data_IF_491974857453
#
_entry.id   IF_491974857453
#
_cell.length_a   1.000
_cell.length_b   1.000
_cell.length_c   1.000
_cell.angle_alpha   90.00
_cell.angle_beta   90.00
_cell.angle_gamma   90.00
#
_symmetry.space_group_name_H-M   'P 1'
#
loop_
_entity.id
_entity.type
_entity.pdbx_description
1 polymer ?
#
# COMPACT_ATOMS: atom_id res chain seq x y z
N UNK A 1 -8.46 19.18 -21.08
CA UNK A 1 -8.41 18.94 -21.07
C UNK A 1 -8.35 19.29 -20.45
N UNK A 2 -8.48 18.69 -20.89
CA UNK A 2 -8.35 18.46 -20.60
C UNK A 2 -8.67 18.07 -20.30
N UNK A 3 -8.81 17.81 -20.57
CA UNK A 3 -9.00 17.23 -20.36
C UNK A 3 -8.96 16.89 -19.09
N UNK A 4 -9.12 16.64 -19.93
CA UNK A 4 -9.55 16.38 -19.84
C UNK A 4 -9.15 15.63 -18.91
N UNK A 5 -9.92 15.70 -19.05
CA UNK A 5 -9.99 14.89 -18.71
C UNK A 5 -10.01 14.29 -17.86
N UNK A 6 -10.30 13.83 -18.46
CA UNK A 6 -10.32 13.37 -18.12
C UNK A 6 -10.44 12.76 -17.68
N UNK A 7 -10.58 12.67 -17.42
CA UNK A 7 -10.87 12.00 -17.05
C UNK A 7 -11.36 11.16 -16.23
N UNK A 8 -11.18 11.30 -16.13
CA UNK A 8 -11.82 10.92 -16.00
C UNK A 8 -12.67 10.25 -14.92
N UNK A 9 -13.73 10.25 -15.25
CA UNK A 9 -13.56 9.81 -14.25
C UNK A 9 -12.94 8.05 -14.11
N UNK A 10 -12.85 7.98 -13.44
CA UNK A 10 -12.25 6.72 -13.26
C UNK A 10 -12.21 6.12 -12.17
N UNK A 11 -13.02 4.83 -12.00
CA UNK A 11 -12.93 4.38 -10.53
C UNK A 11 -11.71 3.62 -10.39
N UNK A 12 -11.48 3.65 -11.39
CA UNK A 12 -9.76 2.59 -10.57
C UNK A 12 -8.94 3.52 -10.43
N UNK A 13 -8.46 3.70 -9.11
CA UNK A 13 -7.31 4.32 -8.58
C UNK A 13 -5.61 4.29 -9.38
N UNK A 14 -5.54 5.34 -10.10
CA UNK A 14 -4.13 5.57 -10.52
C UNK A 14 -3.33 5.95 -9.78
N UNK A 15 -2.05 5.04 -9.26
CA UNK A 15 -1.18 5.16 -8.43
C UNK A 15 -0.16 5.89 -8.86
N UNK A 16 0.86 7.28 -8.65
CA UNK A 16 1.58 7.78 -9.58
C UNK A 16 3.20 7.60 -8.36
N UNK A 17 3.14 5.82 -8.53
CA UNK A 17 4.76 5.53 -7.99
C UNK A 17 5.84 6.76 -8.00
N UNK A 18 6.10 7.47 -9.26
CA UNK A 18 7.05 8.18 -9.66
C UNK A 18 6.90 9.50 -8.39
N UNK A 19 5.96 9.95 -8.16
CA UNK A 19 5.17 10.98 -7.68
C UNK A 19 5.66 10.28 -6.13
N UNK A 20 5.26 9.39 -5.69
CA UNK A 20 5.48 9.09 -4.47
C UNK A 20 6.89 9.05 -4.07
N UNK A 21 7.55 8.33 -4.65
CA UNK A 21 9.42 8.38 -5.12
C UNK A 21 9.59 9.64 -4.12
N UNK A 22 9.20 10.71 -5.34
CA UNK A 22 9.79 12.00 -4.74
C UNK A 22 8.89 12.57 -3.72
N UNK A 23 8.49 11.62 -2.77
CA UNK A 23 7.46 12.38 -1.37
C UNK A 23 6.09 13.14 -1.75
N UNK A 24 5.51 12.82 -2.74
CA UNK A 24 4.42 13.29 -3.08
C UNK A 24 3.70 12.30 -3.23
N UNK A 25 2.55 12.32 -2.21
CA UNK A 25 1.60 11.31 -1.71
C UNK A 25 0.34 11.74 -2.15
N UNK A 26 -0.03 12.43 -3.09
CA UNK A 26 -1.42 13.08 -3.51
C UNK A 26 -2.69 11.69 -4.18
N UNK A 27 -1.29 11.17 -5.14
CA UNK A 27 -2.36 9.96 -5.33
C UNK A 27 -2.90 9.16 -4.67
N UNK A 28 -2.30 8.97 -3.59
CA UNK A 28 -3.29 8.04 -2.62
C UNK A 28 -3.43 8.53 -1.47
N UNK A 29 -3.76 9.85 -1.63
CA UNK A 29 -4.49 10.76 -0.60
C UNK A 29 -6.00 10.46 0.07
N UNK A 30 -6.38 10.38 1.02
CA UNK A 30 -7.43 9.92 1.53
C UNK A 30 -7.15 8.85 2.44
N UNK A 31 -8.27 7.98 2.75
CA UNK A 31 -8.23 7.21 3.75
C UNK A 31 -8.31 5.80 3.25
N UNK A 32 -7.71 4.84 4.04
CA UNK A 32 -7.34 3.68 3.72
C UNK A 32 -7.93 2.48 4.99
N UNK A 33 -8.75 1.20 4.86
CA UNK A 33 -9.02 0.90 5.64
C UNK A 33 -9.11 -1.09 5.22
N UNK A 34 -8.46 -1.87 6.62
CA UNK A 34 -8.38 -2.86 6.39
C UNK A 34 -10.06 -3.75 6.89
N UNK A 35 -9.94 -4.86 6.94
CA UNK A 35 -11.08 -5.71 7.07
C UNK A 35 -11.26 -6.11 8.94
N UNK A 36 -9.92 -5.76 9.35
CA UNK A 36 -9.76 -5.90 10.99
C UNK A 36 -10.20 -4.56 11.76
N UNK A 37 -10.58 -3.36 10.77
CA UNK A 37 -10.75 -2.42 11.34
C UNK A 37 -10.18 -1.23 11.28
N UNK A 38 -8.67 -1.84 11.05
CA UNK A 38 -7.81 -0.49 11.13
C UNK A 38 -8.15 0.53 9.98
N UNK A 39 -7.31 1.55 9.98
CA UNK A 39 -7.20 2.26 8.98
C UNK A 39 -6.14 3.35 9.01
N UNK A 40 -5.43 3.71 7.97
CA UNK A 40 -4.53 5.03 7.83
C UNK A 40 -5.07 5.78 6.62
N UNK A 41 -4.61 7.25 7.22
CA UNK A 41 -4.92 8.43 6.06
C UNK A 41 -3.62 8.76 6.01
N UNK A 42 -3.75 9.35 4.66
CA UNK A 42 -2.69 9.87 3.37
C UNK A 42 -3.20 11.08 3.43
N UNK A 43 -2.33 12.08 3.71
CA UNK A 43 -2.04 13.33 2.90
C UNK A 43 -1.03 13.57 1.80
N UNK A 44 -0.84 14.96 1.34
CA UNK A 44 0.16 14.97 0.09
C UNK A 44 1.55 14.97 0.47
N UNK A 45 1.32 14.69 1.73
CA UNK A 45 3.06 14.92 2.59
C UNK A 45 3.19 13.07 3.35
N UNK A 46 2.53 12.39 3.20
CA UNK A 46 2.26 11.18 3.51
C UNK A 46 1.17 10.55 4.65
N UNK A 47 1.95 9.67 5.61
CA UNK A 47 0.78 9.73 7.25
C UNK A 47 0.18 10.68 7.68
N UNK A 48 -0.69 11.15 7.70
CA UNK A 48 -1.24 12.03 8.48
C UNK A 48 -1.24 11.75 9.89
N UNK A 49 -0.65 10.41 10.60
CA UNK A 49 -1.11 9.97 11.94
C UNK A 49 0.87 10.82 12.57
N UNK A 50 1.62 10.72 12.02
CA UNK A 50 2.68 11.43 12.24
C UNK A 50 4.16 10.46 12.22
N UNK A 51 3.64 9.21 11.50
CA UNK A 51 4.34 8.20 11.45
C UNK A 51 5.36 8.59 10.40
N UNK A 52 6.85 8.96 10.82
CA UNK A 52 7.94 8.95 9.55
C UNK A 52 8.14 7.89 8.71
N UNK A 53 8.01 8.41 7.06
CA UNK A 53 8.47 7.24 6.29
C UNK A 53 9.73 7.81 5.92
N UNK A 54 11.15 6.90 6.42
CA UNK A 54 12.61 7.21 6.18
C UNK A 54 13.19 6.95 4.81
N UNK A 55 12.02 5.65 4.07
CA UNK A 55 12.80 5.76 3.05
C UNK A 55 11.73 5.00 2.34
N UNK A 56 11.90 4.64 0.82
CA UNK A 56 11.13 4.35 -0.05
C UNK A 56 11.67 4.25 -1.14
N UNK A 57 11.70 2.84 -2.00
CA UNK A 57 12.00 2.42 -2.98
C UNK A 57 10.72 1.76 -4.15
N UNK A 58 10.94 1.73 -5.28
CA UNK A 58 10.33 0.79 -6.60
C UNK A 58 10.75 -0.52 -6.73
N UNK A 59 10.11 -1.65 -6.66
CA UNK A 59 10.84 -3.09 -6.98
C UNK A 59 10.45 -3.23 -8.44
N UNK A 60 11.00 -3.97 -8.88
CA UNK A 60 11.05 -4.70 -9.92
C UNK A 60 9.61 -5.12 -10.59
N UNK A 61 9.06 -5.22 -9.57
CA UNK A 61 7.37 -5.77 -9.99
C UNK A 61 6.38 -4.38 -9.76
N UNK A 62 6.83 -3.78 -9.56
CA UNK A 62 6.18 -2.01 -9.90
C UNK A 62 5.54 -1.87 -8.56
N UNK A 63 6.46 -2.05 -7.14
CA UNK A 63 5.33 -2.07 -5.89
C UNK A 63 6.44 -1.18 -4.74
N UNK A 64 5.77 -0.25 -4.53
CA UNK A 64 6.11 0.85 -3.57
C UNK A 64 6.80 -0.37 -2.24
N UNK A 65 7.91 -0.09 -1.24
CA UNK A 65 7.92 -0.12 -0.33
C UNK A 65 8.64 1.11 0.58
N UNK A 66 8.12 0.98 1.95
CA UNK A 66 8.51 2.42 2.33
C UNK A 66 8.75 1.69 3.68
N UNK A 67 9.83 2.58 4.49
CA UNK A 67 10.17 2.32 5.65
C UNK A 67 9.38 3.20 6.56
N UNK A 68 8.79 2.63 7.45
CA UNK A 68 8.26 3.41 8.73
C UNK A 68 8.83 3.51 9.87
N UNK A 69 8.58 4.63 10.47
CA UNK A 69 9.36 4.82 12.16
C UNK A 69 8.14 5.36 12.67
N UNK A 70 7.84 4.96 13.57
CA UNK A 70 6.74 5.18 14.42
C UNK A 70 7.57 5.36 16.26
N UNK A 71 6.52 5.42 16.67
CA UNK A 71 7.61 5.40 18.31
C UNK A 71 7.88 3.94 18.68
N UNK A 72 8.80 3.94 18.74
CA UNK A 72 9.41 1.87 19.72
C UNK A 72 9.71 1.40 18.46
N UNK A 73 8.94 0.94 17.58
CA UNK A 73 9.35 -0.15 16.33
C UNK A 73 8.69 0.51 15.10
N UNK A 74 9.93 0.26 14.34
CA UNK A 74 9.55 0.21 12.88
C UNK A 74 8.87 -0.59 11.96
N UNK A 75 7.92 -0.33 11.06
CA UNK A 75 7.05 -1.46 10.23
C UNK A 75 7.59 -1.01 9.01
N UNK A 76 7.20 -1.84 7.66
CA UNK A 76 7.18 -1.76 6.51
C UNK A 76 6.25 -1.77 5.99
N UNK A 77 6.02 -0.90 4.95
CA UNK A 77 4.69 -0.56 4.32
C UNK A 77 5.02 -1.24 2.73
N UNK A 78 4.02 -1.59 2.70
CA UNK A 78 4.00 -2.13 0.77
C UNK A 78 2.95 -1.69 -0.05
N UNK A 79 3.15 -0.86 -0.99
CA UNK A 79 1.98 -0.39 -2.02
C UNK A 79 1.84 -0.74 -3.37
N UNK A 80 0.68 -1.76 -3.37
CA UNK A 80 1.00 -2.90 -4.76
C UNK A 80 -0.13 -2.09 -5.70
N UNK A 81 0.32 -1.24 -6.74
CA UNK A 81 -0.85 -1.03 -7.85
C UNK A 81 -1.76 -2.25 -8.57
N UNK A 82 -3.20 -1.50 -9.16
CA UNK A 82 -3.52 -2.77 -9.68
C UNK A 82 -2.66 -3.33 -10.23
N UNK A 83 -2.96 -4.35 -10.42
CA UNK A 83 -2.13 -5.52 -11.43
C UNK A 83 -0.67 -6.33 -11.07
N UNK A 84 -0.97 -5.79 -9.29
CA UNK A 84 0.63 -6.57 -9.19
C UNK A 84 0.10 -6.98 -7.89
N UNK A 85 0.99 -8.33 -7.48
CA UNK A 85 0.82 -9.35 -6.14
C UNK A 85 1.52 -9.17 -5.24
N UNK A 86 0.98 -9.26 -4.29
CA UNK A 86 1.28 -9.11 -2.94
C UNK A 86 2.06 -10.48 -2.31
N UNK A 87 3.32 -10.72 -2.34
CA UNK A 87 4.02 -12.18 -1.77
C UNK A 87 3.67 -12.55 -0.25
N UNK A 88 2.64 -13.17 -0.42
CA UNK A 88 1.93 -13.47 0.91
C UNK A 88 3.02 -15.09 1.11
N UNK A 89 3.04 -14.83 2.65
CA UNK A 89 3.69 -16.21 3.15
C UNK A 89 2.46 -16.97 4.29
N UNK A 90 2.92 -17.98 4.36
CA UNK A 90 1.73 -18.58 5.83
C UNK A 90 2.34 -19.88 6.79
N UNK A 91 2.72 -19.88 7.83
CA UNK A 91 2.68 -21.14 8.14
C UNK A 91 1.92 -22.04 7.85
N UNK A 92 2.47 -23.11 7.46
CA UNK A 92 2.01 -24.86 7.45
C UNK A 92 3.05 -25.53 7.95
N UNK A 93 2.94 -26.72 8.81
CA UNK A 93 3.55 -27.52 8.74
C UNK A 93 4.99 -27.31 9.64
N UNK A 94 4.65 -26.34 10.47
CA UNK A 94 6.07 -26.14 11.11
C UNK A 94 7.50 -25.38 10.00
N UNK A 95 6.57 -24.92 8.94
CA UNK A 95 7.36 -24.27 7.64
C UNK A 95 6.35 -22.95 6.86
N UNK A 96 7.31 -22.06 6.27
CA UNK A 96 7.16 -20.77 5.95
C UNK A 96 6.87 -21.54 4.48
N UNK A 97 5.37 -21.36 3.76
CA UNK A 97 5.18 -21.26 2.91
C UNK A 97 4.67 -20.26 1.76
N UNK A 98 4.82 -20.14 0.61
CA UNK A 98 4.17 -18.93 -0.23
C UNK A 98 3.16 -19.51 -0.68
N UNK A 99 2.19 -18.32 -0.64
CA UNK A 99 0.59 -18.34 -0.89
C UNK A 99 0.37 -17.80 -2.16
N UNK A 100 -0.82 -18.00 -2.78
CA UNK A 100 -1.30 -17.57 -3.84
C UNK A 100 -1.75 -15.36 -3.07
N UNK A 101 -1.37 -14.94 -3.56
CA UNK A 101 -2.23 -13.41 -3.70
C UNK A 101 -3.91 -13.20 -3.58
N UNK A 102 -4.33 -14.02 -2.46
CA UNK A 102 -5.97 -13.59 -2.78
C UNK A 102 -6.70 -12.55 -2.36
N UNK A 103 -5.96 -11.32 -2.25
CA UNK A 103 -6.46 -9.87 -2.34
C UNK A 103 -7.19 -9.56 -4.18
N UNK A 104 -7.77 -8.56 -4.31
CA UNK A 104 -8.42 -7.63 -5.15
C UNK A 104 -7.28 -7.45 -6.12
N UNK A 105 -6.49 -7.79 -7.06
CA UNK A 105 -5.68 -7.43 -7.88
C UNK A 105 -6.44 -6.24 -8.90
N UNK A 106 -7.65 -6.08 -8.84
CA UNK A 106 -7.90 -4.80 -10.00
C UNK A 106 -7.60 -3.32 -8.93
N UNK A 107 -7.80 -3.51 -7.74
CA UNK A 107 -7.37 -2.36 -7.12
C UNK A 107 -6.05 -2.08 -6.23
N UNK A 108 -5.50 -0.44 -6.00
CA UNK A 108 -4.02 -0.35 -5.37
C UNK A 108 -4.94 -1.14 -3.96
N UNK A 109 -3.27 -1.76 -3.48
CA UNK A 109 -3.74 -2.55 -2.15
C UNK A 109 -2.47 -1.80 -1.56
N UNK A 110 -2.56 -1.76 0.07
CA UNK A 110 -1.29 -1.28 0.85
C UNK A 110 -1.62 -2.25 2.64
N UNK A 111 -0.24 -2.89 2.72
CA UNK A 111 -0.08 -3.67 3.62
C UNK A 111 0.82 -3.08 4.61
N UNK A 112 1.03 -3.50 5.55
CA UNK A 112 1.96 -2.76 6.87
C UNK A 112 2.10 -4.16 8.13
N UNK A 113 3.29 -4.47 7.95
CA UNK A 113 4.04 -5.14 8.59
C UNK A 113 5.23 -5.50 8.98
N UNK A 114 5.58 -5.83 10.23
CA UNK A 114 6.95 -6.02 10.20
C UNK A 114 7.99 -7.10 10.56
N UNK A 115 7.15 -8.13 9.65
CA UNK A 115 7.36 -8.95 9.06
C UNK A 115 7.24 -9.24 7.45
N UNK A 116 6.43 -10.27 7.07
CA UNK A 116 6.02 -9.99 6.10
C UNK A 116 4.25 -10.64 5.62
N UNK A 117 3.94 -10.81 4.86
CA UNK A 117 2.29 -10.29 4.39
C UNK A 117 2.25 -11.82 4.78
N UNK A 118 0.93 -12.76 5.43
CA UNK A 118 0.39 -13.43 5.66
C UNK A 118 -1.29 -13.53 5.53
N UNK A 119 -1.75 -12.28 6.21
CA UNK A 119 -3.02 -11.84 6.11
C UNK A 119 -3.68 -11.28 5.28
N UNK A 120 -4.74 -11.47 4.65
CA UNK A 120 -5.20 -10.78 3.74
C UNK A 120 -6.26 -9.71 4.27
N UNK A 121 -6.91 -10.27 5.31
CA UNK A 121 -7.59 -9.38 6.29
C UNK A 121 -7.30 -7.86 6.70
N UNK A 122 -5.44 -8.07 6.90
CA UNK A 122 -4.73 -6.76 7.03
C UNK A 122 -4.09 -5.68 5.92
N UNK A 123 -4.80 -6.05 4.70
CA UNK A 123 -4.75 -5.53 3.81
C UNK A 123 -5.88 -4.55 3.52
N UNK A 124 -5.33 -3.13 3.14
CA UNK A 124 -6.07 -1.91 3.46
C UNK A 124 -6.27 -1.84 2.00
N UNK A 125 -7.62 -1.39 2.14
CA UNK A 125 -8.14 -0.19 0.28
C UNK A 125 -8.53 0.63 0.55
N UNK A 126 -8.67 1.91 -0.49
CA UNK A 126 -9.31 3.13 -0.59
C UNK A 126 -10.54 3.11 -0.29
N UNK A 127 -11.00 3.68 0.65
CA UNK A 127 -12.61 4.00 0.81
C UNK A 127 -13.15 5.37 0.62
N UNK A 128 -12.48 6.20 0.14
CA UNK A 128 -13.00 7.38 -0.04
C UNK A 128 -12.16 8.39 -1.41
#
# INVERSE_FOLDING_TARGET
TPTEEKHTENTTQEIDTQAILKGNFSSIAGTWRNEKGNWVTFDNNGLTSGTKIEGIYLSNENTLHLSLRGEGAGASMGIYPPGTSIPMKRFENNQMVSIEDPTDKSKTRIIITQTHPSDEKAVYYKID
#
